data_IF_005143349397
#
_entry.id   IF_005143349397
#
_cell.length_a   1.000
_cell.length_b   1.000
_cell.length_c   1.000
_cell.angle_alpha   90.00
_cell.angle_beta   90.00
_cell.angle_gamma   90.00
#
_symmetry.space_group_name_H-M   'P 1'
#
loop_
_entity.id
_entity.type
_entity.pdbx_description
1 polymer ?
#
# COMPACT_ATOMS: atom_id res chain seq x y z
N UNK A 1 -7.91 69.34 -10.73
CA UNK A 1 -6.89 68.39 -11.32
C UNK A 1 -6.65 67.50 -10.14
N UNK A 2 -7.35 66.39 -10.23
CA UNK A 2 -7.11 65.44 -8.97
C UNK A 2 -6.02 64.52 -9.07
N UNK A 3 -5.36 64.58 -7.99
CA UNK A 3 -4.09 63.87 -8.05
C UNK A 3 -4.44 62.09 -7.48
N UNK A 4 -4.02 61.27 -8.54
CA UNK A 4 -4.48 60.29 -8.53
C UNK A 4 -3.15 59.50 -7.09
N UNK A 5 -3.97 58.58 -6.15
CA UNK A 5 -3.38 58.15 -5.15
C UNK A 5 -2.61 56.63 -5.57
N UNK A 6 -0.76 56.93 -5.64
CA UNK A 6 0.18 55.89 -6.28
C UNK A 6 -0.48 54.34 -5.77
N UNK A 7 -0.43 53.46 -6.61
CA UNK A 7 -0.69 52.09 -5.91
C UNK A 7 0.47 51.48 -5.44
N UNK A 8 0.33 51.20 -4.34
CA UNK A 8 1.66 50.01 -3.99
C UNK A 8 1.15 48.89 -4.54
N UNK A 9 2.23 48.71 -5.18
CA UNK A 9 2.37 47.37 -5.77
C UNK A 9 3.03 46.38 -4.35
N UNK A 10 1.94 45.74 -4.21
CA UNK A 10 2.15 44.39 -3.88
C UNK A 10 2.89 43.66 -4.00
N UNK A 11 4.04 43.46 -3.53
CA UNK A 11 5.32 42.53 -4.57
C UNK A 11 4.41 41.00 -3.42
N UNK A 12 4.27 40.14 -4.37
CA UNK A 12 3.87 38.94 -3.73
C UNK A 12 5.28 38.78 -3.51
N UNK A 13 5.06 38.38 -2.37
CA UNK A 13 5.88 37.33 -1.70
C UNK A 13 6.18 36.02 -2.44
N UNK A 14 7.07 35.59 -3.52
CA UNK A 14 7.34 34.57 -4.60
C UNK A 14 8.72 34.09 -3.67
N UNK A 15 7.91 32.76 -3.11
CA UNK A 15 8.49 32.27 -2.33
C UNK A 15 9.60 31.78 -2.57
N UNK A 16 10.81 32.04 -1.75
CA UNK A 16 12.07 31.65 -2.47
C UNK A 16 12.17 30.02 -2.26
N UNK A 17 12.16 29.15 -3.21
CA UNK A 17 12.22 28.11 -3.52
C UNK A 17 13.63 27.62 -3.51
N UNK A 18 14.20 26.90 -2.09
CA UNK A 18 15.82 26.49 -1.76
C UNK A 18 15.98 24.68 -1.99
N UNK A 19 16.36 24.81 -2.79
CA UNK A 19 16.99 23.44 -3.36
C UNK A 19 17.91 22.43 -2.14
N UNK A 20 17.35 21.88 -1.71
CA UNK A 20 17.97 20.76 -0.69
C UNK A 20 17.88 19.34 -1.82
N UNK A 21 18.98 19.10 -0.99
CA UNK A 21 19.79 17.53 -1.82
C UNK A 21 18.79 16.18 -0.94
N UNK A 22 18.37 15.07 -1.23
CA UNK A 22 17.51 14.19 -1.03
C UNK A 22 18.22 13.78 0.28
N UNK A 23 19.43 13.74 0.52
CA UNK A 23 20.21 13.30 1.42
C UNK A 23 19.81 13.73 3.03
N UNK A 24 20.06 15.54 2.78
CA UNK A 24 19.79 15.87 3.50
C UNK A 24 18.19 16.08 4.16
N UNK A 25 17.47 15.66 3.35
CA UNK A 25 16.01 15.75 4.25
C UNK A 25 15.99 13.84 4.62
N UNK A 26 16.77 13.35 4.52
CA UNK A 26 16.85 11.57 4.42
C UNK A 26 17.11 12.00 6.29
N UNK A 27 18.46 12.63 6.29
CA UNK A 27 18.86 13.27 7.56
C UNK A 27 18.16 13.81 8.32
N UNK A 28 17.34 14.95 8.55
CA UNK A 28 16.33 15.33 8.92
C UNK A 28 15.70 14.56 9.81
N UNK A 29 15.21 13.68 8.63
CA UNK A 29 14.07 12.24 9.08
C UNK A 29 14.55 11.20 9.87
N UNK A 30 15.77 11.19 9.67
CA UNK A 30 16.33 10.20 10.65
C UNK A 30 16.94 10.86 11.72
N UNK A 31 17.23 12.06 11.89
CA UNK A 31 16.98 12.91 13.43
C UNK A 31 15.48 13.46 14.18
N UNK A 32 14.62 13.56 12.93
CA UNK A 32 13.29 13.56 13.62
C UNK A 32 12.92 12.19 14.75
N UNK A 33 12.96 11.21 13.78
CA UNK A 33 13.03 9.54 14.18
C UNK A 33 13.67 9.27 15.45
N UNK A 34 14.85 9.82 15.67
CA UNK A 34 15.39 9.40 16.51
C UNK A 34 15.35 10.81 17.78
N UNK A 35 15.04 11.70 17.83
CA UNK A 35 14.03 12.83 18.80
C UNK A 35 12.60 11.97 19.31
N UNK A 36 11.50 11.66 18.40
CA UNK A 36 10.68 10.95 18.97
C UNK A 36 11.13 9.67 19.97
N UNK A 37 12.36 8.63 19.18
CA UNK A 37 12.11 7.96 20.15
C UNK A 37 13.01 8.68 21.43
N UNK A 38 14.10 9.28 21.52
CA UNK A 38 14.19 9.94 22.88
C UNK A 38 13.29 10.90 23.71
N UNK A 39 12.78 11.44 23.03
CA UNK A 39 11.49 11.84 24.09
C UNK A 39 10.49 10.45 24.18
N UNK A 40 10.48 9.76 23.68
CA UNK A 40 9.23 8.64 24.26
C UNK A 40 10.08 7.87 25.39
N UNK A 41 11.21 7.15 24.85
CA UNK A 41 12.01 6.84 26.41
C UNK A 41 12.20 7.51 27.62
N UNK A 42 12.21 8.82 27.28
CA UNK A 42 12.28 9.84 28.71
C UNK A 42 10.87 10.14 29.17
N UNK A 43 9.74 9.96 28.21
CA UNK A 43 8.51 9.70 28.97
C UNK A 43 7.63 8.18 29.71
N UNK A 44 8.21 7.30 29.30
CA UNK A 44 8.11 6.34 29.25
C UNK A 44 9.02 5.61 30.47
N UNK A 45 9.80 6.29 30.93
CA UNK A 45 10.81 5.82 31.63
C UNK A 45 10.60 4.74 32.65
N UNK A 46 10.66 3.56 33.14
CA UNK A 46 10.15 2.84 34.58
C UNK A 46 10.66 3.45 35.95
N UNK A 47 11.40 4.40 35.73
CA UNK A 47 11.84 5.39 37.05
C UNK A 47 10.46 6.46 37.31
N UNK A 48 9.97 6.98 36.18
CA UNK A 48 8.35 7.41 36.51
C UNK A 48 7.40 6.90 36.32
N UNK A 49 7.01 5.34 36.31
CA UNK A 49 5.52 4.74 36.12
C UNK A 49 4.93 4.86 37.78
N UNK A 50 5.59 5.27 38.94
CA UNK A 50 4.85 4.98 40.07
C UNK A 50 4.81 6.14 40.99
N UNK A 51 4.74 7.36 39.94
CA UNK A 51 4.83 9.10 40.16
C UNK A 51 3.75 9.58 39.82
N UNK A 52 3.05 10.32 41.11
CA UNK A 52 1.85 10.97 40.69
C UNK A 52 2.19 12.12 40.33
N UNK A 53 2.66 12.57 39.11
CA UNK A 53 3.62 13.87 38.30
C UNK A 53 2.59 14.50 37.18
N UNK A 54 1.19 15.28 37.93
CA UNK A 54 -0.06 15.74 36.92
C UNK A 54 0.90 17.03 35.63
N UNK A 55 1.44 18.02 37.13
CA UNK A 55 2.25 19.11 35.81
C UNK A 55 3.40 18.28 34.07
N UNK A 56 3.89 17.16 35.01
CA UNK A 56 4.91 16.17 33.90
C UNK A 56 3.80 16.20 33.21
N UNK A 57 2.98 14.85 33.40
CA UNK A 57 2.47 14.65 32.53
C UNK A 57 1.89 15.91 31.15
N UNK A 58 1.17 17.00 31.77
CA UNK A 58 0.79 18.00 31.07
C UNK A 58 2.14 18.38 29.74
N UNK A 59 3.13 18.77 30.27
CA UNK A 59 4.38 19.42 29.73
C UNK A 59 4.54 17.95 29.01
N UNK A 60 5.21 16.72 29.17
CA UNK A 60 5.29 15.59 28.22
C UNK A 60 4.26 15.71 26.83
N UNK A 61 2.97 15.54 27.33
CA UNK A 61 1.86 15.53 26.49
C UNK A 61 2.07 16.86 25.05
N UNK A 62 2.58 18.15 25.98
CA UNK A 62 3.00 19.20 25.38
C UNK A 62 4.06 18.74 23.75
N UNK A 63 5.34 18.27 24.13
CA UNK A 63 6.18 17.98 23.94
C UNK A 63 6.29 16.72 22.60
N UNK A 64 5.03 16.08 23.29
CA UNK A 64 4.73 14.95 21.98
C UNK A 64 4.35 15.46 21.03
N UNK A 65 2.98 16.51 21.13
CA UNK A 65 2.47 17.28 20.33
C UNK A 65 3.45 17.72 19.56
N UNK A 66 4.50 18.44 19.83
CA UNK A 66 5.61 19.37 19.13
C UNK A 66 6.47 18.53 18.11
N UNK A 67 6.67 17.36 19.10
CA UNK A 67 7.30 16.42 18.28
C UNK A 67 6.74 15.90 16.92
N UNK A 68 5.71 15.45 17.13
CA UNK A 68 4.83 15.22 16.09
C UNK A 68 4.62 16.45 14.74
N UNK A 69 4.05 17.81 15.28
CA UNK A 69 4.56 18.90 14.24
C UNK A 69 5.52 19.04 13.75
N UNK A 70 6.79 18.88 14.20
CA UNK A 70 8.00 18.97 13.50
C UNK A 70 8.20 17.63 12.70
N UNK A 71 7.47 16.49 13.22
CA UNK A 71 7.61 14.78 11.96
C UNK A 71 6.57 14.89 10.96
N UNK A 72 5.68 16.44 10.83
CA UNK A 72 4.57 16.33 10.10
C UNK A 72 5.54 17.19 9.64
N UNK A 73 5.79 18.56 9.53
CA UNK A 73 6.47 19.45 8.17
C UNK A 73 8.06 18.86 8.28
N UNK A 74 8.55 17.86 8.59
CA UNK A 74 9.58 17.06 7.97
C UNK A 74 8.82 16.45 6.86
N UNK A 75 7.94 15.66 6.93
CA UNK A 75 7.22 14.56 6.03
C UNK A 75 6.91 15.85 4.75
N UNK A 76 6.16 16.64 4.67
CA UNK A 76 5.73 17.91 4.03
C UNK A 76 6.75 18.55 3.31
N UNK A 77 8.14 18.33 3.57
CA UNK A 77 9.34 18.70 3.05
C UNK A 77 10.20 17.96 1.84
N UNK A 78 9.65 16.76 2.09
CA UNK A 78 9.67 15.39 1.15
C UNK A 78 8.88 15.45 0.25
N UNK A 79 7.69 16.27 0.29
CA UNK A 79 6.36 15.87 -0.87
C UNK A 79 6.89 16.63 -2.49
N UNK A 80 6.10 15.96 -3.25
CA UNK A 80 6.79 16.77 -4.93
C UNK A 80 4.93 16.66 -5.31
N UNK A 81 5.40 17.37 -6.08
CA UNK A 81 3.72 17.57 -6.75
C UNK A 81 3.73 16.07 -8.00
N UNK A 82 2.71 15.78 -8.00
CA UNK A 82 2.55 14.36 -9.44
C UNK A 82 3.05 14.87 -10.43
N UNK A 83 2.56 16.15 -10.70
CA UNK A 83 3.28 16.19 -12.42
C UNK A 83 4.36 16.37 -12.93
N UNK A 84 5.08 16.57 -11.79
CA UNK A 84 6.78 16.13 -12.59
C UNK A 84 6.71 13.86 -13.06
N UNK A 85 5.97 13.45 -12.59
CA UNK A 85 5.46 12.48 -13.10
C UNK A 85 4.42 12.31 -14.10
N UNK A 86 3.73 13.10 -14.34
CA UNK A 86 2.48 13.16 -15.60
C UNK A 86 3.34 13.99 -16.75
N UNK A 87 4.25 14.57 -16.20
CA UNK A 87 4.95 15.25 -17.14
C UNK A 87 5.93 14.22 -18.57
N UNK A 88 6.32 13.33 -17.48
CA UNK A 88 7.27 12.50 -18.09
C UNK A 88 6.31 11.37 -19.02
N UNK A 89 4.79 11.09 -18.54
CA UNK A 89 4.02 10.31 -19.17
C UNK A 89 3.39 10.81 -20.28
N UNK A 90 3.38 12.10 -20.32
CA UNK A 90 2.78 12.92 -21.24
C UNK A 90 3.59 12.71 -22.52
N UNK A 91 5.02 12.85 -22.56
CA UNK A 91 5.69 12.62 -23.60
C UNK A 91 5.69 10.67 -23.90
N UNK A 92 5.64 9.93 -23.22
CA UNK A 92 5.89 8.72 -23.89
C UNK A 92 4.29 8.11 -24.33
N UNK A 93 2.82 9.04 -23.99
CA UNK A 93 2.26 8.79 -24.74
C UNK A 93 1.96 9.39 -26.35
N UNK A 94 3.09 10.43 -26.79
CA UNK A 94 3.01 10.71 -27.92
C UNK A 94 3.93 9.82 -28.49
N UNK A 95 4.78 8.80 -28.18
CA UNK A 95 5.49 8.01 -28.58
C UNK A 95 4.59 6.64 -29.03
N UNK A 96 3.60 6.44 -28.05
CA UNK A 96 2.68 5.66 -27.98
C UNK A 96 1.59 5.61 -28.89
N UNK A 97 1.05 6.98 -29.21
CA UNK A 97 -0.07 7.15 -30.91
C UNK A 97 1.18 6.86 -31.77
N UNK A 98 2.61 6.97 -32.12
CA UNK A 98 3.25 6.32 -33.61
C UNK A 98 3.64 5.37 -33.36
N UNK A 99 3.36 4.68 -32.50
CA UNK A 99 3.29 3.02 -32.61
C UNK A 99 2.59 2.32 -32.99
N UNK A 100 1.47 2.81 -32.53
CA UNK A 100 0.20 2.02 -32.45
C UNK A 100 -0.87 2.51 -33.62
N UNK A 101 -0.71 3.67 -33.98
CA UNK A 101 -1.35 4.13 -35.21
C UNK A 101 -2.79 5.08 -34.50
N UNK A 102 -3.04 4.80 -33.67
CA UNK A 102 -4.36 5.18 -32.55
C UNK A 102 -3.95 6.96 -32.11
N UNK A 103 -5.50 7.47 -32.38
CA UNK A 103 -5.32 9.44 -31.88
C UNK A 103 -5.71 9.31 -30.09
N UNK A 104 -4.91 9.76 -29.43
CA UNK A 104 -4.94 10.03 -27.92
C UNK A 104 -4.85 11.22 -27.77
N UNK A 105 -6.22 11.75 -26.76
CA UNK A 105 -6.05 13.00 -26.11
C UNK A 105 -5.56 12.68 -24.85
N UNK A 106 -4.83 13.10 -24.33
CA UNK A 106 -4.46 13.06 -22.70
C UNK A 106 -5.00 14.10 -21.67
N UNK A 107 -5.86 13.71 -21.04
CA UNK A 107 -6.14 14.67 -20.14
C UNK A 107 -5.52 14.47 -18.61
N UNK A 108 -4.99 15.41 -17.80
CA UNK A 108 -4.33 15.87 -17.01
C UNK A 108 -4.91 16.22 -15.49
N UNK A 109 -5.28 15.80 -14.45
CA UNK A 109 -6.32 16.36 -13.11
C UNK A 109 -5.71 16.01 -11.81
N UNK A 110 -5.82 16.86 -10.89
CA UNK A 110 -5.18 16.90 -9.94
C UNK A 110 -3.38 16.76 -9.60
N UNK A 111 -2.72 18.02 -10.47
CA UNK A 111 -1.32 17.53 -11.03
C UNK A 111 -0.53 18.12 -9.91
N UNK A 112 -1.65 19.02 -8.91
CA UNK A 112 -0.35 19.81 -7.70
C UNK A 112 -0.65 18.87 -6.62
N UNK A 113 -1.54 17.59 -6.75
CA UNK A 113 -1.40 16.26 -5.34
C UNK A 113 -0.21 16.59 -5.39
N UNK A 114 0.27 16.09 -3.71
CA UNK A 114 1.51 16.03 -3.64
C UNK A 114 2.00 14.74 -2.76
N UNK A 115 2.91 13.87 -3.58
CA UNK A 115 3.16 13.01 -2.99
C UNK A 115 4.56 13.16 -2.24
N UNK A 116 4.91 11.55 -2.15
CA UNK A 116 6.32 11.35 -1.24
C UNK A 116 7.30 11.21 -2.22
N UNK A 117 8.78 11.78 -2.56
CA UNK A 117 9.48 12.00 -3.88
C UNK A 117 9.82 10.58 -3.96
N UNK A 118 10.17 9.42 -2.89
CA UNK A 118 10.49 8.37 -3.09
C UNK A 118 9.26 7.54 -4.01
N UNK A 119 7.95 8.06 -3.52
CA UNK A 119 7.05 7.40 -4.41
C UNK A 119 6.95 7.27 -6.19
N UNK A 120 7.23 9.34 -6.17
CA UNK A 120 6.88 9.78 -7.15
C UNK A 120 8.22 8.59 -8.72
N UNK A 121 9.54 8.68 -8.07
CA UNK A 121 10.63 8.07 -8.63
C UNK A 121 9.96 6.38 -8.79
N UNK A 122 9.62 5.80 -7.56
CA UNK A 122 9.04 3.91 -7.79
C UNK A 122 7.77 4.27 -8.77
N UNK A 123 6.86 5.01 -8.74
CA UNK A 123 5.55 5.30 -9.62
C UNK A 123 5.76 5.12 -10.89
N UNK A 124 7.02 5.57 -11.79
CA UNK A 124 6.72 5.88 -13.03
C UNK A 124 6.62 4.85 -14.04
N UNK A 125 7.88 4.04 -13.52
CA UNK A 125 7.07 2.35 -14.72
C UNK A 125 5.90 1.79 -14.30
N UNK A 126 5.12 2.01 -13.50
CA UNK A 126 3.79 1.23 -12.65
C UNK A 126 3.22 1.89 -13.98
N UNK A 127 3.13 3.63 -13.69
CA UNK A 127 1.78 3.86 -14.18
C UNK A 127 2.11 3.83 -16.53
N UNK A 128 3.69 4.06 -16.32
CA UNK A 128 3.44 3.90 -17.56
C UNK A 128 3.39 2.51 -18.27
N UNK A 129 3.54 1.71 -17.61
CA UNK A 129 2.49 0.12 -18.11
C UNK A 129 0.91 -0.18 -18.50
N UNK A 130 0.31 0.98 -17.50
CA UNK A 130 -1.22 0.81 -17.14
C UNK A 130 -1.26 1.84 -18.67
N UNK A 131 -1.02 3.16 -18.42
CA UNK A 131 -1.01 4.01 -19.78
C UNK A 131 -0.87 3.23 -21.26
N UNK A 132 0.26 2.71 -21.29
CA UNK A 132 0.67 1.60 -22.55
C UNK A 132 -0.73 0.42 -22.19
N UNK A 133 -1.46 -0.11 -21.55
CA UNK A 133 -2.21 -0.92 -21.85
C UNK A 133 -3.46 -0.67 -22.47
N UNK A 134 -3.70 0.74 -21.45
CA UNK A 134 -4.81 1.49 -22.22
C UNK A 134 -4.53 2.12 -23.78
N UNK A 135 -3.32 2.30 -23.99
CA UNK A 135 -3.19 2.74 -25.63
C UNK A 135 -2.94 1.60 -26.62
N UNK A 136 -2.68 0.71 -26.15
CA UNK A 136 -2.12 -0.69 -27.02
C UNK A 136 -3.60 -1.66 -26.62
N UNK A 137 -4.35 -1.58 -26.16
CA UNK A 137 -5.38 -2.68 -25.81
C UNK A 137 -7.12 -1.99 -25.44
N UNK A 138 -6.71 -1.30 -24.31
CA UNK A 138 -7.66 -0.39 -24.39
C UNK A 138 -8.52 0.52 -25.24
N UNK A 139 -7.84 0.85 -26.12
CA UNK A 139 -8.50 2.35 -27.01
C UNK A 139 -8.73 1.14 -28.59
N UNK A 140 -9.49 1.39 -29.17
CA UNK A 140 -9.68 1.22 -30.15
C UNK A 140 -9.56 1.99 -31.38
N UNK A 141 -8.62 1.22 -32.36
CA UNK A 141 -8.56 1.87 -34.11
C UNK A 141 -9.51 2.88 -34.08
N UNK A 142 -9.29 3.90 -34.98
CA UNK A 142 -10.12 5.12 -35.06
C UNK A 142 -11.43 4.72 -35.75
N UNK A 143 -11.40 4.16 -36.75
CA UNK A 143 -12.38 3.49 -37.96
C UNK A 143 -13.61 2.49 -36.29
N UNK A 144 -13.07 1.80 -36.18
CA UNK A 144 -13.93 0.93 -34.96
C UNK A 144 -14.67 1.89 -33.74
N UNK A 145 -13.89 3.61 -33.28
CA UNK A 145 -14.29 4.24 -32.57
C UNK A 145 -15.66 4.76 -33.06
N UNK A 146 -15.63 5.02 -34.64
CA UNK A 146 -16.35 6.01 -35.26
C UNK A 146 -17.85 5.13 -35.21
N UNK A 147 -17.89 3.19 -35.96
CA UNK A 147 -18.70 3.00 -35.89
C UNK A 147 -19.33 2.05 -35.01
N UNK A 148 -18.24 2.23 -33.85
CA UNK A 148 -19.35 2.41 -32.30
C UNK A 148 -19.73 3.87 -31.48
N UNK A 149 -19.65 4.72 -32.18
CA UNK A 149 -20.32 5.85 -31.96
C UNK A 149 -19.64 7.06 -31.18
N UNK A 150 -18.43 6.23 -30.80
CA UNK A 150 -17.62 7.13 -29.89
C UNK A 150 -16.83 8.58 -30.59
N UNK A 151 -15.76 9.14 -30.17
CA UNK A 151 -15.02 10.17 -31.16
C UNK A 151 -13.78 9.19 -31.85
N UNK A 152 -13.69 9.82 -32.41
CA UNK A 152 -12.18 9.10 -33.17
C UNK A 152 -11.02 9.68 -32.37
N UNK A 153 -10.75 10.26 -31.76
CA UNK A 153 -9.39 10.34 -30.57
C UNK A 153 -10.41 9.85 -29.56
N UNK A 154 -9.32 8.83 -28.94
CA UNK A 154 -9.31 7.76 -27.78
C UNK A 154 -9.26 8.56 -26.70
N UNK A 155 -9.85 8.78 -25.42
CA UNK A 155 -9.71 9.29 -24.48
C UNK A 155 -8.50 9.00 -23.18
N UNK A 156 -7.59 9.45 -23.11
CA UNK A 156 -6.90 9.05 -21.56
C UNK A 156 -6.83 10.10 -20.38
N UNK A 157 -7.30 9.62 -18.98
CA UNK A 157 -7.06 10.57 -18.28
C UNK A 157 -6.57 10.07 -16.72
N UNK A 158 -5.26 10.97 -16.44
CA UNK A 158 -4.28 11.01 -15.53
C UNK A 158 -4.60 11.65 -14.57
N UNK A 159 -5.26 10.99 -13.31
CA UNK A 159 -5.49 11.98 -12.21
C UNK A 159 -4.74 11.29 -11.04
N UNK A 160 -4.76 12.67 -10.38
CA UNK A 160 -4.32 11.97 -8.74
C UNK A 160 -5.44 13.09 -7.57
N UNK A 161 -5.67 12.41 -6.80
CA UNK A 161 -6.38 13.13 -5.25
C UNK A 161 -6.16 12.46 -4.09
N UNK A 162 -6.00 13.40 -3.28
CA UNK A 162 -5.61 12.94 -2.07
C UNK A 162 -6.97 12.85 -1.20
N UNK A 163 -7.47 11.36 -0.42
CA UNK A 163 -8.26 10.35 0.21
C UNK A 163 -8.03 10.19 1.07
N UNK A 164 -8.51 11.31 2.11
CA UNK A 164 -8.20 10.91 3.58
C UNK A 164 -6.54 11.08 3.85
N UNK A 165 -6.30 9.62 4.10
CA UNK A 165 -4.47 9.38 4.36
C UNK A 165 -3.88 8.93 3.28
N UNK A 166 -4.31 8.61 2.11
CA UNK A 166 -3.93 8.12 1.02
C UNK A 166 -4.44 9.11 -0.30
N UNK A 167 -3.34 9.21 -1.21
CA UNK A 167 -3.23 9.04 -2.55
C UNK A 167 -3.36 8.34 -3.44
N UNK A 168 -4.80 8.67 -4.25
CA UNK A 168 -5.56 7.77 -5.01
C UNK A 168 -5.21 8.41 -6.67
N UNK A 169 -4.15 7.23 -6.98
CA UNK A 169 -3.40 7.92 -8.32
C UNK A 169 -3.97 7.24 -9.82
N UNK A 170 -4.92 7.57 -10.29
CA UNK A 170 -5.85 6.45 -11.51
C UNK A 170 -5.60 7.21 -12.94
N UNK A 171 -5.37 5.78 -13.84
CA UNK A 171 -5.49 6.26 -15.21
C UNK A 171 -6.72 5.67 -15.92
N UNK A 172 -7.47 5.98 -16.60
CA UNK A 172 -8.76 5.89 -17.14
C UNK A 172 -8.98 5.82 -18.57
N UNK A 173 -9.23 4.96 -19.03
CA UNK A 173 -9.78 5.19 -20.49
C UNK A 173 -11.47 5.01 -20.91
N UNK A 174 -11.53 5.36 -21.68
CA UNK A 174 -12.91 5.72 -22.71
C UNK A 174 -13.10 4.30 -23.91
N UNK A 175 -11.84 3.43 -23.58
CA UNK A 175 -11.80 1.94 -24.47
C UNK A 175 -12.92 1.31 -24.42
N UNK A 176 -12.66 -0.06 -25.22
CA UNK A 176 -13.86 -0.86 -25.34
C UNK A 176 -13.67 -1.88 -23.77
N UNK A 177 -12.95 -1.27 -22.58
CA UNK A 177 -13.20 -2.42 -21.53
C UNK A 177 -12.45 -3.32 -21.31
N UNK A 178 -12.48 -4.16 -20.06
CA UNK A 178 -12.26 -5.59 -20.10
C UNK A 178 -13.35 -6.60 -20.42
N UNK A 179 -12.42 -7.63 -21.39
CA UNK A 179 -13.44 -8.84 -21.59
C UNK A 179 -13.51 -9.67 -20.60
N UNK A 180 -14.57 -9.42 -19.81
CA UNK A 180 -15.39 -10.74 -18.71
C UNK A 180 -14.56 -12.15 -19.48
N UNK A 181 -15.25 -12.77 -20.11
CA UNK A 181 -15.74 -14.02 -20.68
C UNK A 181 -14.29 -14.21 -20.86
N UNK A 182 -13.31 -13.49 -21.89
CA UNK A 182 -11.78 -13.98 -22.29
C UNK A 182 -10.95 -14.06 -20.40
N UNK A 183 -11.18 -13.17 -19.38
CA UNK A 183 -10.44 -13.10 -18.20
C UNK A 183 -11.10 -14.04 -17.49
N UNK A 184 -11.96 -14.49 -17.20
CA UNK A 184 -12.73 -15.56 -16.73
C UNK A 184 -11.94 -16.96 -17.35
N UNK A 185 -12.24 -17.24 -18.39
CA UNK A 185 -11.72 -18.21 -18.69
C UNK A 185 -10.16 -18.58 -18.52
N UNK A 186 -9.52 -17.86 -18.46
CA UNK A 186 -7.84 -17.76 -18.13
C UNK A 186 -7.61 -18.08 -16.77
N UNK A 187 -8.59 -17.59 -16.53
CA UNK A 187 -8.71 -17.55 -14.43
C UNK A 187 -8.85 -18.70 -13.75
N UNK A 188 -9.85 -19.03 -14.45
CA UNK A 188 -10.19 -20.90 -14.26
C UNK A 188 -9.35 -21.88 -14.45
N UNK A 189 -8.93 -21.61 -15.94
CA UNK A 189 -7.71 -22.13 -15.99
C UNK A 189 -6.39 -22.32 -15.21
N UNK A 190 -6.39 -21.02 -14.97
CA UNK A 190 -5.18 -21.47 -13.99
C UNK A 190 -5.81 -21.57 -11.92
N UNK A 191 -6.98 -22.08 -12.42
CA UNK A 191 -7.71 -22.54 -10.75
C UNK A 191 -7.86 -20.83 -9.74
N UNK A 192 -7.68 -19.96 -10.51
CA UNK A 192 -8.18 -18.60 -9.15
C UNK A 192 -9.98 -18.98 -9.06
N UNK A 193 -10.41 -19.29 -9.42
CA UNK A 193 -12.19 -19.56 -9.76
C UNK A 193 -12.58 -21.06 -9.77
N UNK A 194 -13.96 -21.75 -9.26
CA UNK A 194 -14.28 -22.87 -9.58
C UNK A 194 -14.85 -22.45 -10.88
N UNK A 195 -15.40 -24.15 -11.54
CA UNK A 195 -15.98 -23.73 -12.86
C UNK A 195 -17.52 -23.18 -13.00
N UNK A 196 -18.23 -23.48 -11.54
CA UNK A 196 -19.27 -22.58 -11.69
C UNK A 196 -19.34 -21.54 -10.66
N UNK A 197 -18.09 -20.98 -10.23
CA UNK A 197 -18.07 -19.67 -9.34
C UNK A 197 -18.28 -18.47 -10.28
N UNK A 198 -18.74 -17.96 -10.09
CA UNK A 198 -19.62 -16.03 -10.63
C UNK A 198 -18.61 -15.29 -9.83
N UNK A 199 -17.13 -15.05 -9.69
CA UNK A 199 -16.83 -13.90 -9.20
C UNK A 199 -17.01 -12.72 -9.60
N UNK A 200 -17.54 -11.43 -8.44
CA UNK A 200 -17.42 -10.28 -8.68
C UNK A 200 -16.19 -9.54 -9.13
N UNK A 201 -17.10 -8.69 -10.30
CA UNK A 201 -16.22 -8.04 -11.41
C UNK A 201 -15.24 -7.31 -10.82
N UNK A 202 -14.80 -6.36 -9.99
CA UNK A 202 -13.93 -6.27 -9.18
C UNK A 202 -12.70 -7.29 -8.51
N UNK A 203 -13.20 -8.48 -8.15
CA UNK A 203 -11.99 -9.87 -7.86
C UNK A 203 -11.81 -10.71 -9.17
N UNK A 204 -12.52 -10.46 -10.06
CA UNK A 204 -12.20 -10.76 -11.61
C UNK A 204 -11.27 -10.00 -12.02
N UNK A 205 -10.70 -8.76 -12.60
CA UNK A 205 -10.13 -8.09 -12.81
C UNK A 205 -9.16 -7.37 -12.29
N UNK A 206 -8.61 -7.75 -10.84
CA UNK A 206 -7.51 -7.77 -10.26
C UNK A 206 -6.82 -9.25 -10.54
N UNK A 207 -7.14 -9.83 -10.82
CA UNK A 207 -6.81 -11.49 -11.65
C UNK A 207 -5.43 -10.66 -13.15
N UNK A 208 -5.93 -9.74 -13.56
CA UNK A 208 -5.24 -9.09 -14.42
C UNK A 208 -3.46 -9.05 -13.44
N UNK A 209 -3.77 -8.69 -12.54
CA UNK A 209 -2.07 -8.37 -12.05
C UNK A 209 -1.47 -9.65 -11.27
N UNK A 210 -2.20 -10.54 -11.42
CA UNK A 210 -1.47 -12.15 -11.18
C UNK A 210 -0.10 -12.05 -11.76
N UNK A 211 0.88 -13.41 -11.39
CA UNK A 211 1.95 -13.43 -11.67
C UNK A 211 1.78 -14.60 -13.21
N UNK A 212 2.34 -14.18 -14.53
CA UNK A 212 2.16 -14.56 -15.96
C UNK A 212 0.67 -14.61 -16.12
N UNK A 213 -0.24 -13.67 -15.47
CA UNK A 213 -1.48 -13.56 -16.18
C UNK A 213 -1.66 -12.65 -17.34
N UNK A 214 -1.11 -13.31 -18.90
CA UNK A 214 -1.18 -12.33 -19.96
C UNK A 214 -2.55 -13.04 -20.88
N UNK A 215 -2.90 -12.42 -21.63
CA UNK A 215 -4.03 -12.38 -22.99
C UNK A 215 -3.70 -12.71 -23.70
N UNK A 216 -1.89 -12.84 -24.08
CA UNK A 216 -1.31 -12.71 -25.34
C UNK A 216 -0.60 -13.70 -25.62
N UNK A 217 -1.56 -14.82 -27.02
CA UNK A 217 -1.25 -15.81 -27.66
C UNK A 217 0.47 -15.92 -28.08
N UNK A 218 1.18 -14.63 -27.78
CA UNK A 218 2.37 -14.38 -28.58
C UNK A 218 2.87 -13.82 -27.69
N UNK A 219 4.21 -13.74 -27.72
CA UNK A 219 5.44 -12.85 -26.80
C UNK A 219 5.51 -11.75 -28.18
N UNK A 220 4.80 -10.83 -27.78
CA UNK A 220 5.58 -9.48 -28.32
C UNK A 220 6.89 -9.10 -28.00
N UNK A 221 7.78 -8.75 -29.03
CA UNK A 221 9.39 -8.38 -29.01
C UNK A 221 9.48 -6.65 -28.17
N UNK A 222 8.61 -6.37 -27.57
CA UNK A 222 8.03 -5.01 -27.00
C UNK A 222 8.17 -5.51 -25.38
N UNK A 223 8.13 -6.49 -25.11
CA UNK A 223 8.10 -6.56 -23.56
C UNK A 223 9.97 -6.78 -22.84
N UNK A 224 10.50 -6.49 -23.77
CA UNK A 224 12.35 -6.72 -23.77
C UNK A 224 13.07 -6.23 -22.45
N UNK A 225 12.04 -6.51 -21.22
CA UNK A 225 12.76 -5.97 -20.05
C UNK A 225 12.05 -6.59 -18.61
N UNK A 226 11.27 -7.69 -19.00
CA UNK A 226 10.65 -8.44 -18.34
C UNK A 226 9.24 -7.80 -17.67
N UNK A 227 8.77 -6.41 -17.81
CA UNK A 227 8.08 -5.56 -16.99
C UNK A 227 6.58 -6.61 -17.40
N UNK A 228 5.93 -6.90 -16.55
CA UNK A 228 4.97 -7.78 -16.36
C UNK A 228 3.72 -7.20 -16.13
N UNK A 229 2.97 -7.42 -15.36
CA UNK A 229 1.84 -6.92 -14.48
C UNK A 229 1.97 -7.48 -13.16
N UNK A 230 3.16 -8.53 -12.71
CA UNK A 230 3.77 -8.75 -11.63
C UNK A 230 4.48 -7.55 -11.06
N UNK A 231 5.02 -6.85 -11.92
CA UNK A 231 5.98 -5.03 -11.41
C UNK A 231 5.56 -4.05 -11.01
N UNK A 232 3.93 -4.07 -11.40
CA UNK A 232 2.95 -3.19 -10.77
C UNK A 232 2.32 -3.70 -9.50
N UNK A 233 2.56 -4.73 -9.42
CA UNK A 233 1.58 -5.66 -8.03
C UNK A 233 2.60 -5.56 -6.75
N UNK A 234 4.29 -6.16 -7.54
CA UNK A 234 5.25 -5.96 -6.67
C UNK A 234 5.65 -4.36 -5.92
N UNK A 235 5.36 -3.44 -7.06
CA UNK A 235 5.65 -2.16 -6.53
C UNK A 235 4.47 -1.44 -5.77
N UNK A 236 3.38 -1.85 -6.19
CA UNK A 236 2.05 -1.25 -5.32
C UNK A 236 2.38 -1.91 -3.85
N UNK A 237 2.89 -3.60 -3.73
CA UNK A 237 3.30 -4.17 -2.46
C UNK A 237 4.37 -3.49 -1.76
N UNK A 238 5.32 -3.13 -2.17
CA UNK A 238 6.55 -2.08 -1.61
C UNK A 238 6.28 -0.86 -1.04
N UNK A 239 5.45 -0.07 -2.29
CA UNK A 239 4.97 0.95 -1.32
C UNK A 239 3.84 0.91 -0.77
N UNK A 240 3.27 -0.25 -0.36
CA UNK A 240 1.96 -0.51 0.66
C UNK A 240 0.71 0.28 0.36
N UNK A 241 0.34 0.39 -1.12
CA UNK A 241 -0.18 0.38 -1.41
C UNK A 241 -1.05 -0.82 -2.56
N UNK A 242 -2.15 -0.12 -2.63
CA UNK A 242 -3.41 -1.04 -2.90
C UNK A 242 -3.68 -0.55 -4.94
N UNK A 243 -4.33 -1.83 -5.21
CA UNK A 243 -4.56 -1.83 -6.32
C UNK A 243 -6.02 -1.77 -6.72
N UNK A 244 -6.91 -0.92 -7.30
CA UNK A 244 -8.45 -1.23 -7.72
C UNK A 244 -8.77 -1.00 -9.35
N UNK A 245 -9.47 -1.84 -9.94
CA UNK A 245 -9.70 -1.79 -10.92
C UNK A 245 -11.39 -2.19 -11.38
N UNK A 246 -11.95 -1.28 -12.24
CA UNK A 246 -13.08 -1.13 -12.88
C UNK A 246 -13.31 -0.38 -14.11
N UNK A 247 -13.97 -1.65 -14.64
CA UNK A 247 -14.10 -1.82 -15.76
C UNK A 247 -15.83 -2.04 -16.36
N UNK A 248 -16.09 -1.47 -17.85
CA UNK A 248 -17.10 -1.84 -18.22
C UNK A 248 -17.25 -1.68 -19.84
N UNK A 249 -17.54 -3.12 -20.16
CA UNK A 249 -17.76 -3.19 -21.91
C UNK A 249 -18.36 -2.17 -22.58
N UNK A 250 -17.76 -1.82 -23.13
CA UNK A 250 -17.33 -0.36 -24.62
C UNK A 250 -17.76 1.03 -23.82
N UNK A 251 -17.47 1.28 -22.15
CA UNK A 251 -17.10 1.95 -21.50
C UNK A 251 -15.49 2.69 -21.09
N UNK A 252 -14.57 1.45 -21.23
CA UNK A 252 -13.19 1.81 -21.00
C UNK A 252 -13.21 1.31 -19.34
N UNK A 253 -11.75 1.61 -19.13
CA UNK A 253 -11.24 1.02 -18.14
C UNK A 253 -10.82 1.62 -17.29
N UNK A 254 -10.70 1.78 -15.40
CA UNK A 254 -10.59 2.60 -14.57
C UNK A 254 -9.42 1.83 -13.99
N UNK A 255 -7.86 2.20 -13.65
CA UNK A 255 -6.84 1.65 -12.67
C UNK A 255 -6.96 2.66 -11.57
N UNK A 256 -7.19 2.11 -10.94
CA UNK A 256 -6.55 2.89 -9.75
C UNK A 256 -5.42 2.61 -8.56
N UNK A 257 -4.23 3.37 -8.40
CA UNK A 257 -3.49 3.07 -7.07
C UNK A 257 -3.58 4.05 -6.47
N UNK A 258 -3.85 3.33 -4.95
CA UNK A 258 -4.45 4.14 -3.37
C UNK A 258 -2.87 4.10 -3.12
N UNK A 259 -2.25 4.79 -2.40
CA UNK A 259 -0.42 4.77 -1.33
C UNK A 259 -1.05 5.78 -0.67
N UNK A 260 -0.42 5.40 0.59
CA UNK A 260 -0.17 6.28 1.94
C UNK A 260 0.44 7.48 1.32
N UNK A 261 -0.02 8.74 2.49
CA UNK A 261 0.63 9.82 2.30
C UNK A 261 1.80 9.67 2.32
N UNK A 262 2.20 9.21 3.37
CA UNK A 262 3.54 9.37 3.98
C UNK A 262 4.29 7.35 4.15
N UNK A 263 5.07 7.43 3.73
CA UNK A 263 6.15 6.05 3.87
C UNK A 263 6.87 5.83 5.24
N UNK A 264 7.11 6.78 5.54
CA UNK A 264 7.68 6.53 6.78
C UNK A 264 7.32 6.22 8.30
N UNK A 265 5.76 6.19 8.70
CA UNK A 265 5.32 5.86 9.66
C UNK A 265 4.25 4.70 9.45
N UNK A 266 3.76 3.99 9.88
CA UNK A 266 3.17 3.18 10.04
C UNK A 266 2.34 2.99 11.41
N UNK A 267 1.13 3.46 10.81
CA UNK A 267 -0.17 3.30 11.88
C UNK A 267 0.06 1.84 12.45
N UNK A 268 -0.35 1.02 13.71
CA UNK A 268 0.38 -0.07 14.09
C UNK A 268 -0.04 -0.70 15.22
N UNK A 269 -0.65 -1.80 15.11
CA UNK A 269 -1.03 -2.56 16.82
C UNK A 269 0.14 -3.41 17.13
N UNK A 270 0.36 -3.02 18.24
CA UNK A 270 1.88 -3.94 19.40
C UNK A 270 1.38 -4.96 19.56
N UNK A 271 1.73 -5.66 19.47
CA UNK A 271 1.16 -7.36 19.68
C UNK A 271 2.45 -8.14 20.19
N UNK A 272 2.92 -8.70 21.51
CA UNK A 272 2.88 -9.85 21.83
C UNK A 272 3.19 -11.01 22.17
N UNK A 273 4.01 -11.83 21.72
CA UNK A 273 4.49 -13.52 21.81
C UNK A 273 5.51 -13.88 22.75
N UNK A 274 5.27 -14.29 23.88
CA UNK A 274 6.46 -14.37 25.16
C UNK A 274 6.87 -13.25 25.60
N UNK A 275 8.28 -12.89 24.64
CA UNK A 275 9.03 -11.41 24.94
C UNK A 275 9.47 -11.26 23.63
N UNK A 276 8.74 -11.81 22.40
CA UNK A 276 8.93 -10.78 21.47
C UNK A 276 7.66 -9.57 21.47
N UNK A 277 7.87 -8.77 20.63
CA UNK A 277 6.94 -8.21 20.04
C UNK A 277 6.74 -7.38 18.40
N UNK A 278 5.63 -7.89 18.24
CA UNK A 278 5.44 -7.79 16.66
C UNK A 278 4.69 -6.84 16.44
N UNK A 279 4.40 -6.17 15.29
CA UNK A 279 3.65 -5.32 14.81
C UNK A 279 3.41 -5.53 13.38
N UNK A 280 1.48 -4.60 13.45
CA UNK A 280 0.85 -4.70 11.99
C UNK A 280 0.00 -3.40 11.98
N UNK A 281 0.31 -3.20 10.51
CA UNK A 281 -0.88 -2.40 10.18
C UNK A 281 -2.25 -2.39 10.75
N UNK A 282 -2.73 -1.67 10.56
CA UNK A 282 -4.09 -1.72 11.35
C UNK A 282 -4.82 -1.78 10.31
N UNK A 283 -4.78 -1.48 9.56
CA UNK A 283 -5.52 -1.97 7.92
C UNK A 283 -5.26 -3.21 7.49
N UNK A 284 -4.19 -4.24 7.94
CA UNK A 284 -4.53 -5.53 7.74
C UNK A 284 -5.41 -6.48 8.35
N UNK A 285 -6.23 -5.88 10.01
CA UNK A 285 -6.29 -6.49 10.44
C UNK A 285 -8.31 -6.56 9.77
N UNK A 286 -8.64 -7.42 10.24
CA UNK A 286 -10.18 -7.44 10.17
C UNK A 286 -10.75 -7.53 11.21
N UNK A 287 -10.40 -8.46 12.26
CA UNK A 287 -10.80 -8.41 13.45
C UNK A 287 -10.17 -8.66 14.37
N UNK A 288 -10.21 -8.48 16.12
CA UNK A 288 -9.30 -9.32 17.02
C UNK A 288 -10.04 -10.58 18.07
N UNK A 289 -10.34 -11.46 17.81
CA UNK A 289 -11.20 -12.68 18.47
C UNK A 289 -10.16 -12.98 19.97
N UNK A 290 -11.03 -13.07 21.32
CA UNK A 290 -10.70 -14.19 21.98
C UNK A 290 -11.13 -15.61 21.49
N UNK A 291 -10.49 -17.23 21.14
CA UNK A 291 -11.61 -17.57 21.29
C UNK A 291 -12.19 -18.37 22.73
N UNK A 292 -13.39 -18.39 23.24
CA UNK A 292 -14.01 -19.07 23.90
C UNK A 292 -13.93 -20.24 23.82
N UNK A 293 -13.91 -21.32 24.53
CA UNK A 293 -13.97 -22.88 24.46
C UNK A 293 -13.55 -23.77 23.23
N UNK A 294 -13.19 -24.92 23.50
CA UNK A 294 -12.85 -26.22 22.81
C UNK A 294 -13.78 -25.77 21.52
N UNK A 295 -14.15 -25.40 21.07
CA UNK A 295 -15.01 -25.97 19.67
C UNK A 295 -14.73 -24.63 18.92
N UNK A 296 -14.53 -23.87 19.38
CA UNK A 296 -14.03 -22.99 18.42
C UNK A 296 -12.60 -23.32 17.79
N UNK A 297 -12.01 -24.03 17.65
CA UNK A 297 -10.98 -24.64 17.63
C UNK A 297 -10.87 -26.12 17.06
N UNK A 298 -11.25 -26.33 15.38
CA UNK A 298 -10.46 -27.61 14.66
C UNK A 298 -9.82 -27.89 14.16
N UNK A 299 -8.97 -29.17 14.26
CA UNK A 299 -7.77 -29.34 13.29
C UNK A 299 -8.26 -30.01 11.93
N UNK A 300 -7.81 -29.67 10.76
CA UNK A 300 -8.38 -29.86 9.35
C UNK A 300 -7.67 -31.70 9.32
N UNK A 301 -8.41 -32.29 8.95
CA UNK A 301 -8.30 -33.74 8.68
C UNK A 301 -7.83 -34.06 7.58
N UNK A 302 -7.43 -33.29 6.66
CA UNK A 302 -6.57 -33.25 5.19
C UNK A 302 -5.00 -33.00 5.81
N UNK A 303 -4.61 -32.05 6.48
CA UNK A 303 -3.20 -31.41 6.65
C UNK A 303 -3.03 -31.34 8.33
N UNK A 304 -3.54 -31.67 9.35
CA UNK A 304 -3.49 -31.08 10.47
C UNK A 304 -3.63 -29.88 10.89
N UNK A 305 -3.57 -29.06 9.95
CA UNK A 305 -3.66 -27.78 10.18
C UNK A 305 -4.46 -26.56 11.44
N UNK A 306 -4.02 -26.12 12.42
CA UNK A 306 -5.50 -25.44 13.28
C UNK A 306 -6.02 -24.46 12.22
N UNK A 307 -7.28 -24.96 13.13
CA UNK A 307 -9.02 -24.01 12.25
C UNK A 307 -9.27 -23.20 13.41
N UNK A 308 -9.66 -21.84 13.40
CA UNK A 308 -10.69 -21.05 14.01
C UNK A 308 -12.05 -21.15 13.48
N UNK A 309 -12.78 -21.65 14.11
CA UNK A 309 -13.87 -21.37 13.74
C UNK A 309 -14.81 -19.80 14.20
N UNK A 310 -15.02 -19.21 13.30
CA UNK A 310 -15.71 -18.07 13.56
C UNK A 310 -16.57 -17.77 12.73
N UNK A 311 -17.71 -17.65 13.34
CA UNK A 311 -19.47 -17.65 13.17
C UNK A 311 -19.84 -18.34 12.07
N UNK A 312 -19.19 -19.98 12.34
CA UNK A 312 -19.23 -20.70 10.79
C UNK A 312 -18.33 -20.58 10.01
N UNK A 313 -17.65 -20.16 9.98
CA UNK A 313 -16.48 -20.08 8.49
C UNK A 313 -15.27 -20.57 9.40
N UNK A 314 -14.70 -21.29 8.75
CA UNK A 314 -13.40 -22.11 9.47
C UNK A 314 -12.10 -21.31 8.87
N UNK A 315 -11.27 -20.89 9.83
CA UNK A 315 -10.10 -19.94 9.41
C UNK A 315 -8.98 -20.39 9.52
N UNK A 316 -8.02 -20.57 8.72
CA UNK A 316 -6.64 -21.24 9.43
C UNK A 316 -5.95 -20.47 10.11
N UNK A 317 -5.24 -21.17 11.12
CA UNK A 317 -4.23 -20.55 11.95
C UNK A 317 -2.58 -20.73 11.55
N UNK A 318 -2.11 -20.06 12.09
CA UNK A 318 -1.06 -19.21 11.49
C UNK A 318 0.10 -18.77 12.77
N UNK A 319 0.59 -19.55 13.19
CA UNK A 319 1.30 -19.39 14.80
C UNK A 319 2.90 -18.99 14.31
N UNK A 320 3.00 -18.11 14.84
CA UNK A 320 4.19 -17.07 14.76
C UNK A 320 5.40 -17.94 15.35
N UNK A 321 5.44 -18.78 16.14
CA UNK A 321 6.49 -19.94 17.02
C UNK A 321 6.72 -20.22 15.48
N UNK A 322 6.24 -20.91 14.03
CA UNK A 322 6.47 -21.75 13.08
C UNK A 322 7.48 -20.47 12.48
N UNK A 323 7.36 -19.10 12.31
CA UNK A 323 8.43 -18.32 11.77
C UNK A 323 9.61 -17.79 12.01
N UNK A 324 9.34 -17.58 13.32
CA UNK A 324 10.05 -17.20 14.34
C UNK A 324 10.81 -18.06 15.16
N UNK A 325 11.81 -18.15 15.33
CA UNK A 325 12.93 -18.85 16.63
C UNK A 325 12.68 -18.09 17.59
N UNK A 326 12.50 -19.22 18.74
CA UNK A 326 12.52 -18.51 20.44
C UNK A 326 11.30 -17.13 20.68
N UNK A 327 10.61 -17.37 20.06
CA UNK A 327 9.46 -16.81 20.82
C UNK A 327 8.77 -17.28 22.11
N UNK A 328 8.68 -18.34 21.96
CA UNK A 328 8.42 -19.16 23.43
C UNK A 328 9.23 -21.05 23.32
N UNK A 329 9.26 -21.61 24.79
CA UNK A 329 9.42 -23.08 24.97
C UNK A 329 7.92 -23.83 24.24
N UNK A 330 7.14 -23.52 25.13
CA UNK A 330 5.98 -24.28 24.84
C UNK A 330 4.64 -23.50 23.96
N UNK A 331 4.01 -24.56 23.42
CA UNK A 331 2.68 -24.05 22.40
C UNK A 331 1.82 -24.10 23.31
N UNK A 332 1.14 -22.88 23.46
CA UNK A 332 -0.30 -22.75 24.19
C UNK A 332 -1.37 -22.74 23.36
N UNK A 333 -2.62 -23.30 23.70
CA UNK A 333 -3.63 -23.45 23.61
C UNK A 333 -4.16 -22.11 23.02
N UNK A 334 -4.95 -22.57 21.66
CA UNK A 334 -6.07 -21.32 20.95
C UNK A 334 -6.60 -20.77 21.93
N UNK A 335 -7.48 -21.26 22.71
CA UNK A 335 -8.16 -21.06 23.77
C UNK A 335 -8.23 -19.97 24.79
N UNK A 336 -6.53 -19.89 24.85
CA UNK A 336 -5.61 -19.07 26.09
C UNK A 336 -4.87 -17.75 25.26
N UNK A 337 -5.20 -18.00 24.38
CA UNK A 337 -4.52 -16.41 23.50
C UNK A 337 -5.62 -15.77 22.80
N UNK A 338 -5.03 -14.53 22.47
CA UNK A 338 -6.10 -14.02 21.82
C UNK A 338 -5.65 -13.79 20.26
N UNK A 339 -6.33 -14.01 19.19
CA UNK A 339 -6.12 -14.29 17.48
C UNK A 339 -6.54 -13.01 16.86
N UNK A 340 -5.82 -12.68 16.02
CA UNK A 340 -5.83 -12.01 15.66
C UNK A 340 -6.64 -12.25 13.94
N UNK A 341 -7.73 -11.48 13.44
CA UNK A 341 -8.01 -12.01 11.59
C UNK A 341 -7.44 -11.30 10.97
N UNK A 342 -6.59 -11.29 9.99
CA UNK A 342 -5.85 -10.86 8.92
C UNK A 342 -6.69 -10.82 7.78
N UNK A 343 -7.01 -9.98 7.19
CA UNK A 343 -7.24 -10.12 5.43
C UNK A 343 -6.07 -10.18 4.55
N UNK A 344 -5.91 -11.55 3.68
CA UNK A 344 -4.88 -11.54 2.70
C UNK A 344 -5.83 -12.24 1.44
N UNK A 345 -4.86 -11.65 0.36
CA UNK A 345 -5.51 -12.48 -0.88
C UNK A 345 -6.02 -13.68 -1.35
N UNK A 346 -5.51 -14.57 -0.27
CA UNK A 346 -5.78 -15.99 0.10
C UNK A 346 -7.01 -16.09 0.86
N UNK A 347 -7.14 -15.59 1.25
CA UNK A 347 -8.56 -15.63 2.18
C UNK A 347 -7.99 -14.84 3.73
N UNK A 348 -9.08 -15.13 4.72
CA UNK A 348 -8.43 -15.24 6.28
C UNK A 348 -7.59 -15.45 6.33
N UNK A 349 -7.20 -15.37 7.47
CA UNK A 349 -6.07 -16.23 8.53
C UNK A 349 -6.37 -15.40 9.65
N UNK A 350 -5.92 -16.44 10.79
CA UNK A 350 -5.77 -16.14 12.61
C UNK A 350 -4.36 -16.08 12.69
N UNK A 351 -3.74 -15.77 13.60
CA UNK A 351 -2.62 -15.73 13.91
C UNK A 351 -2.77 -15.48 15.53
N UNK A 352 -2.38 -16.36 16.32
CA UNK A 352 -2.50 -16.32 17.55
C UNK A 352 -1.13 -15.38 18.42
N UNK A 353 -1.64 -14.50 19.75
CA UNK A 353 -1.02 -14.03 20.48
C UNK A 353 -1.09 -13.77 21.53
N UNK A 354 -0.39 -13.65 22.75
CA UNK A 354 -0.24 -13.74 24.35
C UNK A 354 -1.30 -12.37 23.72
N UNK A 355 -0.94 -11.00 23.67
CA UNK A 355 -1.29 -10.08 24.14
C UNK A 355 -1.86 -8.81 23.06
N UNK A 356 -2.49 -8.18 22.92
CA UNK A 356 -2.71 -7.12 21.81
C UNK A 356 -2.31 -5.95 22.72
N UNK A 357 -1.21 -5.17 22.82
CA UNK A 357 -0.79 -4.22 23.19
C UNK A 357 -1.82 -2.43 22.62
N UNK A 358 -1.11 -1.55 22.60
CA UNK A 358 -1.63 -0.70 22.16
C UNK A 358 -1.65 -0.25 20.82
N UNK A 359 -2.57 0.62 20.00
CA UNK A 359 -1.89 1.49 19.19
C UNK A 359 -1.38 1.68 18.82
N UNK A 360 -0.18 2.47 17.75
CA UNK A 360 1.01 3.46 17.96
C UNK A 360 1.95 3.49 16.53
N UNK A 361 1.97 4.66 16.03
CA UNK A 361 2.70 4.90 15.00
C UNK A 361 4.18 4.74 15.14
N UNK A 362 4.63 4.24 14.62
CA UNK A 362 5.88 3.40 14.40
C UNK A 362 6.77 4.05 13.21
N UNK A 363 7.98 3.82 13.62
CA UNK A 363 8.70 4.15 11.87
C UNK A 363 9.24 2.88 11.79
N UNK A 364 9.01 2.39 10.79
CA UNK A 364 9.49 1.21 9.79
C UNK A 364 10.71 1.47 9.20
N UNK A 365 11.76 0.49 9.63
CA UNK A 365 13.18 0.42 9.06
C UNK A 365 12.99 -1.00 8.19
N UNK A 366 13.19 -0.71 6.69
CA UNK A 366 13.21 -2.21 5.94
C UNK A 366 14.71 -2.88 6.59
N UNK A 367 14.38 -4.12 6.75
CA UNK A 367 15.41 -5.37 7.07
C UNK A 367 16.43 -5.44 5.53
N UNK A 368 17.73 -5.22 5.76
CA UNK A 368 18.82 -5.02 4.90
C UNK A 368 19.65 -6.16 5.19
N UNK A 369 20.74 -6.86 4.56
CA UNK A 369 21.60 -7.05 4.42
C UNK A 369 21.49 -8.80 4.79
N UNK A 370 21.84 -9.19 6.09
CA UNK A 370 21.80 -10.37 6.63
C UNK A 370 20.02 -10.50 7.26
N UNK A 371 19.81 -8.90 7.25
CA UNK A 371 17.93 -9.36 7.72
C UNK A 371 17.40 -9.52 6.62
N UNK A 372 16.89 -9.06 5.77
CA UNK A 372 16.32 -9.34 4.50
C UNK A 372 15.84 -10.94 4.39
N UNK A 373 16.63 -12.07 4.91
CA UNK A 373 15.88 -13.25 4.83
C UNK A 373 15.02 -13.31 6.12
N UNK A 374 14.58 -12.68 7.09
CA UNK A 374 13.95 -12.93 8.05
C UNK A 374 12.39 -12.74 7.45
N UNK A 375 11.74 -14.18 7.97
CA UNK A 375 10.68 -15.03 7.03
C UNK A 375 9.38 -14.32 7.53
N UNK A 376 8.24 -13.71 6.76
CA UNK A 376 6.81 -13.08 6.58
C UNK A 376 6.83 -11.93 7.92
N UNK A 377 8.50 -11.39 7.11
CA UNK A 377 8.18 -9.78 7.47
C UNK A 377 8.02 -8.72 6.71
N UNK A 378 8.00 -7.25 6.90
CA UNK A 378 8.29 -6.28 6.21
C UNK A 378 9.69 -5.52 6.27
N UNK A 379 9.68 -5.15 7.65
CA UNK A 379 10.77 -4.66 8.40
C UNK A 379 10.63 -5.11 9.85
N UNK A 380 11.75 -4.21 10.51
CA UNK A 380 11.48 -3.83 12.18
C UNK A 380 10.78 -2.23 12.29
N UNK A 381 9.86 -2.16 13.58
CA UNK A 381 9.87 -1.22 13.74
C UNK A 381 10.46 -0.69 15.07
N UNK A 382 10.86 0.47 14.88
CA UNK A 382 11.67 1.17 16.58
C UNK A 382 9.92 1.98 17.86
N UNK A 383 10.21 1.26 18.38
CA UNK A 383 8.66 1.35 19.56
C UNK A 383 9.07 2.98 20.21
N UNK A 384 8.58 3.40 20.98
CA UNK A 384 8.63 4.74 21.77
C UNK A 384 9.14 4.00 23.11
N UNK A 385 9.12 2.74 23.46
CA UNK A 385 10.10 2.61 24.62
C UNK A 385 11.48 2.02 24.09
N UNK A 386 11.59 2.34 22.84
CA UNK A 386 12.90 1.92 22.56
C UNK A 386 13.50 0.21 21.93
N UNK A 387 12.59 -0.47 22.54
CA UNK A 387 12.12 -1.72 21.87
C UNK A 387 12.29 -2.30 20.25
N UNK A 388 12.33 -3.11 19.98
CA UNK A 388 12.72 -3.31 18.34
C UNK A 388 11.22 -4.53 18.33
N UNK A 389 9.98 -3.83 17.47
CA UNK A 389 9.20 -4.53 17.00
C UNK A 389 9.34 -5.20 15.88
N UNK A 390 9.12 -6.84 15.37
CA UNK A 390 9.01 -6.98 13.88
C UNK A 390 8.07 -6.50 13.75
N UNK A 391 8.23 -6.28 12.16
CA UNK A 391 6.36 -5.85 11.30
C UNK A 391 6.13 -6.98 10.56
N UNK A 392 4.95 -7.74 10.74
CA UNK A 392 4.58 -8.79 10.18
C UNK A 392 4.33 -7.97 8.84
N UNK A 393 4.37 -9.58 7.66
CA UNK A 393 4.18 -9.34 6.80
C UNK A 393 2.90 -10.38 6.80
N UNK A 394 1.05 -10.01 6.50
CA UNK A 394 0.48 -11.11 6.68
C UNK A 394 -0.05 -12.17 5.73
N UNK A 395 0.70 -11.47 4.37
CA UNK A 395 0.47 -12.55 3.24
C UNK A 395 1.34 -13.34 3.06
N UNK A 396 2.27 -13.55 3.69
CA UNK A 396 3.92 -14.44 3.73
C UNK A 396 3.29 -14.64 4.92
N UNK A 397 2.74 -14.73 5.75
CA UNK A 397 2.36 -15.42 6.69
C UNK A 397 1.32 -16.70 6.04
N UNK A 398 0.12 -15.85 4.79
CA UNK A 398 -0.81 -17.06 4.69
C UNK A 398 -0.39 -18.28 3.93
N UNK A 399 1.22 -17.80 3.57
CA UNK A 399 1.30 -19.38 2.47
C UNK A 399 1.72 -20.43 3.13
N UNK A 400 2.18 -19.88 4.92
CA UNK A 400 2.78 -21.43 5.63
C UNK A 400 4.21 -21.26 5.87
N UNK A 401 4.48 -21.86 7.18
CA UNK A 401 5.70 -21.79 7.21
C UNK A 401 7.31 -23.05 6.83
N UNK A 402 6.77 -23.68 5.65
CA UNK A 402 7.68 -24.38 5.30
C UNK A 402 8.26 -24.05 3.93
N UNK A 403 7.89 -22.56 2.99
CA UNK A 403 8.59 -22.17 2.08
C UNK A 403 9.10 -20.86 2.63
#
# INVERSE_FOLDING_TARGET
MSVQPEQATEKSAAGALMRVSSDKIGRLMDLVSELSLSVSETINSPDLQDLDLVDFEAASHRLSMIVREVQDAATELRLVPVSEVFRRLKRMVRELERETGKKIDLELRGEDTAIDKLVADRLYDPLLHVVRNSADHGLEPPDERVAAGKSEKGTIILGAAQVGSEVRIQVIDDGRGLNREKILKIARKRGFFGPDEEPEPSTLWKCIFEPGFSTAEAVTTLSGRGVGMDVLNTTMKDLRGRIAVDSEAGNGTSVSLHIPVSLAFLDSILLRLGNQLFTVPVEDIHEIVKPTGSESVEISADNGTEMLKLRGKFIPVRRLETFYRNCRKEIRPLSDMVSIVFSTARGHIAVPVDEVLDRQQVVMKPLTGALAQVRASWGCALLATGEVAIVLDCERLAVGGDK
#
